data_IF_677960313136
#
_entry.id   IF_677960313136
#
_cell.length_a   1.000
_cell.length_b   1.000
_cell.length_c   1.000
_cell.angle_alpha   90.00
_cell.angle_beta   90.00
_cell.angle_gamma   90.00
#
_symmetry.space_group_name_H-M   'P 1'
#
loop_
_entity.id
_entity.type
_entity.pdbx_description
1 polymer ?
#
# COMPACT_ATOMS: atom_id res chain seq x y z
N UNK A 1 57.92 -85.00 -78.74
CA UNK A 1 59.47 -84.74 -79.70
C UNK A 1 58.79 -83.14 -79.40
N UNK A 2 60.11 -82.25 -78.70
CA UNK A 2 60.34 -80.88 -79.12
C UNK A 2 58.91 -80.47 -78.79
N UNK A 3 58.94 -78.99 -78.08
CA UNK A 3 59.65 -77.51 -77.44
C UNK A 3 58.20 -77.07 -77.23
N UNK A 4 58.97 -75.65 -77.01
CA UNK A 4 60.24 -74.96 -75.83
C UNK A 4 59.82 -74.20 -74.55
N UNK A 5 60.87 -73.98 -73.83
CA UNK A 5 60.57 -72.66 -73.19
C UNK A 5 60.02 -71.17 -73.39
N UNK A 6 59.42 -70.53 -72.74
CA UNK A 6 59.83 -69.47 -72.59
C UNK A 6 59.04 -68.15 -71.35
N UNK A 7 59.95 -67.82 -70.57
CA UNK A 7 59.25 -66.98 -69.78
C UNK A 7 59.83 -65.66 -70.23
N UNK A 8 58.26 -64.83 -69.81
CA UNK A 8 58.65 -63.21 -69.92
C UNK A 8 57.22 -62.43 -68.80
N UNK A 9 58.60 -61.67 -67.81
CA UNK A 9 57.90 -61.17 -66.93
C UNK A 9 57.74 -59.93 -67.65
N UNK A 10 56.79 -58.88 -67.02
CA UNK A 10 56.84 -57.47 -66.81
C UNK A 10 55.66 -56.90 -67.59
N UNK A 11 55.20 -55.55 -67.17
CA UNK A 11 53.77 -54.52 -67.27
C UNK A 11 52.49 -54.69 -66.93
N UNK A 12 52.70 -54.60 -65.29
CA UNK A 12 51.83 -53.08 -64.90
C UNK A 12 50.48 -53.45 -65.95
N UNK A 13 49.11 -53.21 -64.93
CA UNK A 13 48.38 -52.65 -64.91
C UNK A 13 47.05 -52.83 -63.88
N UNK A 14 46.11 -52.05 -63.57
CA UNK A 14 46.47 -50.30 -63.25
C UNK A 14 46.36 -50.45 -61.49
N UNK A 15 46.70 -49.19 -60.86
CA UNK A 15 46.12 -49.33 -59.35
C UNK A 15 44.41 -49.19 -59.16
N UNK A 16 44.08 -50.23 -58.28
CA UNK A 16 43.03 -50.33 -58.01
C UNK A 16 42.00 -49.59 -58.36
N UNK A 17 41.22 -48.88 -59.01
CA UNK A 17 40.18 -48.00 -59.48
C UNK A 17 39.39 -48.12 -57.91
N UNK A 18 39.33 -47.62 -57.04
CA UNK A 18 38.16 -47.22 -55.92
C UNK A 18 37.13 -46.70 -56.35
N UNK A 19 36.31 -47.84 -56.62
CA UNK A 19 34.74 -47.08 -56.96
C UNK A 19 34.06 -47.00 -56.24
N UNK A 20 33.79 -46.26 -56.12
CA UNK A 20 33.02 -44.60 -55.30
C UNK A 20 31.70 -44.56 -55.66
N UNK A 21 31.31 -45.38 -56.19
CA UNK A 21 29.81 -46.19 -56.93
C UNK A 21 29.15 -47.65 -56.58
N UNK A 22 29.94 -48.05 -55.57
CA UNK A 22 29.82 -49.55 -54.87
C UNK A 22 28.44 -49.00 -54.19
N UNK A 23 27.06 -50.24 -54.39
CA UNK A 23 25.92 -49.95 -54.00
C UNK A 23 25.52 -49.43 -52.13
N UNK A 24 26.43 -49.96 -51.75
CA UNK A 24 26.67 -49.38 -50.88
C UNK A 24 26.86 -48.16 -50.15
N UNK A 25 27.97 -47.64 -50.35
CA UNK A 25 28.22 -45.99 -50.62
C UNK A 25 27.15 -45.33 -51.31
N UNK A 26 26.63 -45.68 -52.73
CA UNK A 26 25.72 -45.33 -53.01
C UNK A 26 24.26 -44.95 -52.22
N UNK A 27 24.45 -46.15 -51.73
CA UNK A 27 22.70 -46.60 -50.16
C UNK A 27 23.25 -45.30 -48.73
N UNK A 28 24.50 -45.18 -48.67
CA UNK A 28 25.24 -44.44 -47.09
C UNK A 28 24.55 -42.79 -48.00
N UNK A 29 25.34 -42.63 -49.28
CA UNK A 29 25.20 -41.08 -49.62
C UNK A 29 23.77 -40.57 -49.51
N UNK A 30 22.77 -41.84 -50.27
CA UNK A 30 21.48 -41.10 -50.17
C UNK A 30 20.47 -41.06 -48.68
N UNK A 31 21.16 -41.75 -47.97
CA UNK A 31 20.23 -41.80 -46.86
C UNK A 31 20.86 -40.37 -45.94
N UNK A 32 22.57 -40.53 -46.04
CA UNK A 32 23.42 -39.04 -45.42
C UNK A 32 22.33 -37.65 -46.23
N UNK A 33 22.07 -37.69 -47.04
CA UNK A 33 21.28 -36.60 -47.80
C UNK A 33 19.91 -36.73 -47.80
N UNK A 34 19.04 -37.55 -46.93
CA UNK A 34 17.80 -37.47 -46.40
C UNK A 34 17.75 -37.16 -45.12
N UNK A 35 18.91 -37.56 -44.20
CA UNK A 35 18.88 -36.86 -43.03
C UNK A 35 19.69 -35.40 -42.96
N UNK A 36 20.76 -35.21 -43.82
CA UNK A 36 20.75 -33.91 -43.96
C UNK A 36 19.63 -32.49 -44.58
N UNK A 37 18.93 -33.39 -45.19
CA UNK A 37 17.58 -32.86 -45.84
C UNK A 37 16.62 -32.73 -44.56
N UNK A 38 16.56 -33.71 -43.74
CA UNK A 38 15.52 -33.65 -42.69
C UNK A 38 15.96 -32.45 -41.51
N UNK A 39 17.26 -32.90 -41.20
CA UNK A 39 17.97 -31.86 -40.47
C UNK A 39 17.92 -30.31 -40.43
N UNK A 40 18.18 -30.35 -41.95
CA UNK A 40 17.97 -28.05 -42.61
C UNK A 40 16.07 -27.74 -41.92
N UNK A 41 14.82 -28.86 -42.88
CA UNK A 41 13.88 -28.63 -42.35
C UNK A 41 13.75 -28.43 -40.58
N UNK A 42 14.13 -29.13 -39.98
CA UNK A 42 13.34 -29.10 -38.53
C UNK A 42 14.34 -27.97 -38.10
N UNK A 43 15.54 -27.25 -38.45
CA UNK A 43 16.37 -25.90 -37.70
C UNK A 43 15.66 -25.22 -38.83
N UNK A 44 15.18 -24.89 -40.00
CA UNK A 44 14.31 -23.91 -40.53
C UNK A 44 12.77 -23.77 -39.89
N UNK A 45 12.01 -24.61 -39.46
CA UNK A 45 10.92 -24.80 -38.93
C UNK A 45 11.09 -24.35 -37.16
N UNK A 46 11.98 -25.07 -36.86
CA UNK A 46 12.17 -24.20 -35.29
C UNK A 46 12.89 -22.91 -35.04
N UNK A 47 13.73 -22.62 -35.99
CA UNK A 47 13.85 -20.90 -36.38
C UNK A 47 12.76 -20.23 -36.66
N UNK A 48 11.69 -20.88 -37.52
CA UNK A 48 10.50 -19.66 -37.77
C UNK A 48 9.73 -20.06 -36.49
N UNK A 49 9.47 -20.89 -35.95
CA UNK A 49 8.52 -20.92 -34.53
C UNK A 49 8.70 -20.14 -33.30
N UNK A 50 10.23 -20.07 -33.46
CA UNK A 50 10.89 -19.29 -32.01
C UNK A 50 10.90 -18.09 -32.76
N UNK A 51 10.84 -17.22 -33.85
CA UNK A 51 10.77 -16.56 -34.15
C UNK A 51 9.20 -15.89 -34.12
N UNK A 52 8.48 -16.59 -34.62
CA UNK A 52 6.92 -16.48 -34.49
C UNK A 52 6.48 -16.64 -32.96
N UNK A 53 7.23 -17.33 -32.47
CA UNK A 53 6.77 -17.23 -30.38
C UNK A 53 7.25 -15.79 -29.88
N UNK A 54 8.52 -15.39 -30.81
CA UNK A 54 9.12 -13.96 -29.97
C UNK A 54 7.91 -12.62 -30.63
N UNK A 55 7.90 -13.17 -32.18
CA UNK A 55 6.69 -11.66 -32.48
C UNK A 55 5.50 -12.06 -32.13
N UNK A 56 4.85 -13.12 -31.50
CA UNK A 56 3.90 -13.05 -30.52
C UNK A 56 4.18 -12.31 -29.09
N UNK A 57 4.86 -12.95 -28.39
CA UNK A 57 5.65 -12.01 -27.23
C UNK A 57 5.04 -11.05 -27.53
N UNK A 58 5.90 -10.21 -28.21
CA UNK A 58 5.99 -8.77 -28.80
C UNK A 58 4.09 -8.16 -28.83
N UNK A 59 3.69 -8.92 -29.87
CA UNK A 59 2.37 -8.07 -30.05
C UNK A 59 1.69 -8.28 -28.77
N UNK A 60 1.94 -9.31 -27.99
CA UNK A 60 1.10 -9.47 -26.07
C UNK A 60 1.77 -8.37 -25.38
N UNK A 61 2.74 -8.02 -25.35
CA UNK A 61 3.36 -6.92 -24.65
C UNK A 61 2.95 -5.79 -25.46
N UNK A 62 2.74 -5.48 -26.62
CA UNK A 62 2.28 -4.24 -27.06
C UNK A 62 0.87 -4.46 -26.93
N UNK A 63 0.15 -4.82 -26.84
CA UNK A 63 -1.37 -5.02 -26.52
C UNK A 63 -1.71 -5.06 -24.72
N UNK A 64 -0.68 -5.46 -23.81
CA UNK A 64 -0.90 -5.37 -22.53
C UNK A 64 -0.40 -3.80 -21.96
N UNK A 65 0.53 -3.14 -22.74
CA UNK A 65 1.17 -2.08 -22.52
C UNK A 65 0.34 -0.87 -23.35
N UNK A 66 -0.11 -1.01 -24.03
CA UNK A 66 -1.06 0.44 -25.37
C UNK A 66 -2.04 0.80 -24.28
N UNK A 67 -2.73 -0.08 -22.99
CA UNK A 67 -3.72 1.09 -22.53
C UNK A 67 -2.79 1.78 -21.43
N UNK A 68 -1.99 1.58 -20.71
CA UNK A 68 -0.80 2.45 -20.14
C UNK A 68 -1.18 4.08 -20.86
N UNK A 69 -0.73 4.44 -22.20
CA UNK A 69 -0.85 5.23 -23.21
C UNK A 69 -2.14 6.17 -23.06
N UNK A 70 -3.28 4.98 -22.34
CA UNK A 70 -4.70 5.81 -22.53
C UNK A 70 -4.99 7.28 -21.43
N UNK A 71 -5.64 8.25 -21.26
CA UNK A 71 -6.02 8.79 -20.38
C UNK A 71 -6.57 8.36 -19.59
N UNK A 72 -6.70 9.07 -17.86
CA UNK A 72 -7.82 8.00 -17.29
C UNK A 72 -8.85 9.23 -17.75
N UNK A 73 -10.28 8.07 -17.35
CA UNK A 73 -11.89 8.99 -17.38
C UNK A 73 -12.70 8.47 -16.19
N UNK A 74 -13.12 9.69 -15.45
CA UNK A 74 -13.96 9.19 -14.90
C UNK A 74 -15.22 9.22 -15.38
N UNK A 75 -16.29 8.50 -14.92
CA UNK A 75 -17.69 7.95 -15.17
C UNK A 75 -18.35 8.41 -13.78
N UNK A 76 -19.12 9.17 -13.73
CA UNK A 76 -20.19 9.40 -12.48
C UNK A 76 -21.01 8.11 -12.25
N UNK A 77 -20.98 7.53 -11.49
CA UNK A 77 -22.15 6.07 -11.22
C UNK A 77 -23.02 6.52 -10.46
N UNK A 78 -24.31 6.33 -10.66
CA UNK A 78 -25.57 6.59 -9.55
C UNK A 78 -24.73 6.68 -8.19
N UNK A 79 -25.57 7.43 -7.19
CA UNK A 79 -25.41 7.75 -5.87
C UNK A 79 -25.95 6.39 -5.19
N UNK A 80 -25.43 5.31 -4.18
CA UNK A 80 -25.54 3.99 -3.29
C UNK A 80 -26.93 4.92 -2.50
N UNK A 81 -28.30 4.56 -2.62
CA UNK A 81 -28.96 4.48 -1.71
C UNK A 81 -29.70 3.53 -0.97
N UNK A 82 -28.82 3.70 -0.16
CA UNK A 82 -28.60 2.38 0.36
C UNK A 82 -30.08 2.73 1.81
N UNK A 83 -30.90 1.67 2.35
CA UNK A 83 -32.16 2.14 2.97
C UNK A 83 -31.90 2.37 4.44
N UNK A 84 -30.57 1.73 4.96
CA UNK A 84 -30.10 2.10 6.40
C UNK A 84 -29.31 3.55 6.28
N UNK A 85 -29.10 4.60 5.00
CA UNK A 85 -28.48 5.80 5.19
C UNK A 85 -29.01 6.80 6.05
N UNK A 86 -30.42 7.21 5.97
CA UNK A 86 -31.05 8.05 6.31
C UNK A 86 -30.78 8.05 8.32
N UNK A 87 -30.55 6.95 9.09
CA UNK A 87 -30.45 6.72 10.18
C UNK A 87 -28.96 6.85 10.77
N UNK A 88 -28.18 6.81 9.97
CA UNK A 88 -26.68 5.97 10.28
C UNK A 88 -25.96 7.16 10.81
N UNK A 89 -26.63 8.35 11.15
CA UNK A 89 -25.78 9.33 11.69
C UNK A 89 -24.73 10.04 10.56
N UNK A 90 -24.63 11.54 11.59
CA UNK A 90 -22.81 11.98 10.34
C UNK A 90 -21.94 10.98 9.85
N UNK A 91 -21.41 11.10 8.54
CA UNK A 91 -20.21 10.13 7.96
C UNK A 91 -18.91 10.93 8.53
N UNK A 92 -18.42 10.07 9.13
CA UNK A 92 -16.65 10.15 10.05
C UNK A 92 -15.79 9.69 9.31
N UNK A 93 -15.81 8.40 8.68
CA UNK A 93 -15.28 7.93 7.29
C UNK A 93 -16.03 6.68 6.86
N UNK A 94 -15.43 6.55 5.49
CA UNK A 94 -16.14 6.00 4.62
C UNK A 94 -14.74 4.88 4.03
N UNK A 95 -14.55 3.77 4.21
CA UNK A 95 -13.43 3.24 3.27
C UNK A 95 -13.92 2.20 2.66
N UNK A 96 -13.11 1.30 1.44
CA UNK A 96 -13.52 0.11 1.06
C UNK A 96 -12.60 -0.90 1.59
N UNK A 97 -12.81 -2.28 1.29
CA UNK A 97 -11.42 -3.21 1.89
C UNK A 97 -10.62 -3.31 0.25
N UNK A 98 -9.89 -4.56 0.27
CA UNK A 98 -8.71 -4.18 -0.37
C UNK A 98 -9.36 -4.81 -1.83
N UNK A 99 -10.33 -5.69 -1.67
CA UNK A 99 -11.18 -6.18 -2.87
C UNK A 99 -12.42 -5.89 -3.64
N UNK A 100 -12.48 -4.58 -3.49
CA UNK A 100 -13.66 -3.88 -3.72
C UNK A 100 -14.64 -4.53 -3.35
N UNK A 101 -15.46 -4.99 -2.59
CA UNK A 101 -16.77 -5.89 -2.47
C UNK A 101 -17.16 -5.38 -1.20
N UNK A 102 -16.49 -4.74 -0.37
CA UNK A 102 -17.48 -4.26 1.04
C UNK A 102 -17.18 -2.82 1.52
N UNK A 103 -18.01 -1.79 1.29
CA UNK A 103 -17.90 -1.01 2.19
C UNK A 103 -17.65 -0.92 3.71
N UNK A 104 -17.01 0.04 4.44
CA UNK A 104 -17.02 0.24 5.83
C UNK A 104 -17.41 1.73 5.89
N UNK A 105 -18.35 1.68 6.97
CA UNK A 105 -18.87 3.32 7.15
C UNK A 105 -18.77 3.58 8.57
N UNK A 106 -18.23 4.58 9.47
CA UNK A 106 -17.87 5.02 10.65
C UNK A 106 -18.93 6.47 11.28
N UNK A 107 -19.98 6.22 12.16
CA UNK A 107 -20.66 7.40 12.22
C UNK A 107 -20.29 8.74 13.12
N UNK A 108 -20.64 9.67 13.31
CA UNK A 108 -20.95 10.08 14.57
C UNK A 108 -21.25 9.69 16.11
N UNK A 109 -22.56 8.93 15.76
CA UNK A 109 -23.15 7.96 17.15
C UNK A 109 -22.45 6.63 17.24
N UNK A 110 -20.78 6.61 17.03
CA UNK A 110 -19.83 5.89 17.01
C UNK A 110 -20.69 4.13 16.54
N UNK A 111 -21.63 3.98 15.41
CA UNK A 111 -21.53 3.04 14.92
C UNK A 111 -20.64 2.84 13.59
N UNK A 112 -20.23 1.34 13.53
CA UNK A 112 -19.71 0.89 12.33
C UNK A 112 -21.22 0.31 11.35
N UNK A 113 -20.96 0.69 10.58
CA UNK A 113 -21.97 -0.05 9.04
C UNK A 113 -20.54 -0.81 8.02
N UNK A 114 -20.90 -2.13 7.98
CA UNK A 114 -20.59 -2.77 6.82
C UNK A 114 -21.28 -2.98 5.69
N UNK A 115 -21.32 -2.47 4.75
CA UNK A 115 -22.26 -3.02 3.48
C UNK A 115 -21.66 -2.94 2.21
N UNK A 116 -22.33 -3.81 1.13
CA UNK A 116 -21.85 -4.46 0.25
C UNK A 116 -21.49 -3.13 -0.93
N UNK A 117 -20.52 -3.12 -1.62
CA UNK A 117 -20.63 -1.55 -2.91
C UNK A 117 -20.89 -1.36 -4.08
N UNK A 118 -21.63 -2.78 -4.22
CA UNK A 118 -22.52 -2.72 -5.52
C UNK A 118 -24.14 -2.57 -5.41
N UNK A 119 -24.60 -2.63 -4.12
CA UNK A 119 -25.77 -2.55 -4.02
C UNK A 119 -26.52 -1.17 -2.65
N UNK A 120 -25.07 -1.21 -1.94
CA UNK A 120 -25.23 -0.60 -0.43
C UNK A 120 -26.30 -1.59 0.27
N UNK A 121 -26.44 -2.81 0.16
CA UNK A 121 -27.16 -3.78 0.96
C UNK A 121 -26.52 -3.99 2.75
N UNK A 122 -26.97 -3.61 3.11
CA UNK A 122 -26.45 -3.93 5.00
C UNK A 122 -25.86 -5.33 4.72
N UNK A 123 -24.58 -5.12 5.40
CA UNK A 123 -23.83 -6.60 5.45
C UNK A 123 -23.73 -6.97 7.13
N UNK A 124 -23.45 -6.24 7.64
CA UNK A 124 -22.80 -5.81 9.23
C UNK A 124 -22.73 -4.77 10.34
N UNK A 125 -23.51 -4.57 11.75
CA UNK A 125 -23.68 -3.12 11.99
C UNK A 125 -23.09 -3.45 13.63
N UNK A 126 -22.35 -2.71 13.31
CA UNK A 126 -21.37 -2.84 14.83
C UNK A 126 -21.72 -1.50 15.99
N UNK A 127 -22.11 -1.66 16.91
CA UNK A 127 -22.34 -0.27 17.73
C UNK A 127 -20.98 -0.46 18.43
N UNK A 128 -20.09 0.71 18.79
CA UNK A 128 -18.76 0.43 19.23
C UNK A 128 -18.91 1.08 20.66
N UNK A 129 -18.37 0.39 21.73
CA UNK A 129 -18.51 0.54 23.38
C UNK A 129 -17.84 2.23 23.85
N UNK A 130 -19.20 2.59 23.44
CA UNK A 130 -18.92 3.90 23.55
C UNK A 130 -19.68 4.59 24.79
N UNK A 131 -19.17 5.15 26.04
CA UNK A 131 -19.64 5.30 27.58
C UNK A 131 -21.08 5.94 27.12
N UNK A 132 -21.40 6.01 27.97
CA UNK A 132 -23.25 6.46 28.29
C UNK A 132 -22.99 8.25 27.99
N UNK A 133 -23.96 8.58 26.82
CA UNK A 133 -24.25 9.91 26.45
C UNK A 133 -23.06 10.86 25.86
N UNK A 134 -21.62 9.92 25.36
CA UNK A 134 -20.66 10.50 24.89
C UNK A 134 -20.89 9.82 23.42
N UNK A 135 -20.09 11.01 22.41
CA UNK A 135 -19.90 10.87 21.47
C UNK A 135 -18.61 10.94 20.46
N UNK A 136 -18.58 10.78 19.06
CA UNK A 136 -17.37 10.89 18.76
C UNK A 136 -17.20 12.08 17.81
N UNK A 137 -16.18 13.09 18.51
CA UNK A 137 -15.53 14.06 18.23
C UNK A 137 -14.44 14.32 16.79
N UNK A 138 -13.85 13.44 16.71
CA UNK A 138 -12.93 12.83 15.91
C UNK A 138 -12.57 11.74 15.81
N UNK A 139 -11.44 11.36 14.47
CA UNK A 139 -11.28 9.84 13.72
C UNK A 139 -9.86 10.06 13.24
N UNK A 140 -9.23 9.40 13.96
CA UNK A 140 -7.62 9.36 13.53
C UNK A 140 -7.45 7.73 13.22
N UNK A 141 -6.36 7.66 12.15
CA UNK A 141 -5.89 6.42 11.41
C UNK A 141 -4.25 6.25 11.68
N UNK A 142 -4.02 5.51 11.54
CA UNK A 142 -2.51 5.23 11.31
C UNK A 142 -2.57 5.06 9.72
N UNK A 143 -0.95 4.62 9.50
CA UNK A 143 -0.76 4.87 8.21
C UNK A 143 -1.99 4.41 7.00
N UNK A 144 -1.99 4.97 5.61
CA UNK A 144 -2.66 4.97 4.78
C UNK A 144 -2.58 3.13 4.38
N UNK A 145 -3.93 2.26 4.59
CA UNK A 145 -3.92 1.21 4.34
C UNK A 145 -3.83 0.50 5.47
N UNK A 146 -3.27 1.06 6.58
CA UNK A 146 -3.18 0.17 7.62
C UNK A 146 -5.53 0.21 8.64
N UNK A 147 -5.22 -0.85 8.80
CA UNK A 147 -6.53 -0.75 9.35
C UNK A 147 -6.83 -0.49 11.12
N UNK A 148 -5.98 -0.09 11.71
CA UNK A 148 -6.13 0.71 13.08
C UNK A 148 -6.71 2.17 13.26
N UNK A 149 -7.79 2.03 13.56
CA UNK A 149 -8.50 3.38 13.61
C UNK A 149 -9.04 3.94 14.95
N UNK A 150 -8.46 5.24 15.73
CA UNK A 150 -8.82 5.86 17.17
C UNK A 150 -9.72 6.72 16.80
N UNK A 151 -10.82 6.45 17.58
CA UNK A 151 -11.87 7.96 17.81
C UNK A 151 -11.62 8.66 18.84
N UNK A 152 -11.27 10.13 18.66
CA UNK A 152 -11.40 10.70 19.72
C UNK A 152 -12.89 11.72 20.04
N UNK A 153 -13.07 10.79 22.10
CA UNK A 153 -14.63 10.77 22.16
C UNK A 153 -14.83 12.62 22.59
N UNK A 154 -16.28 13.14 22.66
CA UNK A 154 -16.49 14.25 23.60
C UNK A 154 -16.31 14.12 25.08
N UNK A 155 -15.77 13.38 25.30
CA UNK A 155 -15.31 13.47 26.95
C UNK A 155 -13.82 12.87 27.32
N UNK A 156 -12.71 13.51 26.86
CA UNK A 156 -11.33 13.29 26.51
C UNK A 156 -11.03 12.11 26.70
N UNK A 157 -11.64 10.72 26.14
CA UNK A 157 -11.31 9.33 25.67
C UNK A 157 -10.91 9.76 24.73
N UNK A 158 -10.35 8.57 24.41
CA UNK A 158 -9.69 7.95 22.66
C UNK A 158 -10.55 6.22 22.90
N UNK A 159 -11.30 5.86 21.96
CA UNK A 159 -11.22 4.29 21.28
C UNK A 159 -10.55 3.86 20.46
N UNK A 160 -9.65 2.56 20.44
CA UNK A 160 -8.73 2.23 19.30
C UNK A 160 -9.12 1.16 19.22
N UNK A 161 -9.60 0.28 17.70
CA UNK A 161 -10.14 -0.75 16.87
C UNK A 161 -9.41 -0.98 16.02
N UNK A 162 -9.17 -1.99 14.78
CA UNK A 162 -8.75 -2.41 14.11
C UNK A 162 -10.07 -2.92 13.22
N UNK A 163 -10.31 -2.68 12.04
CA UNK A 163 -11.22 -3.80 10.98
C UNK A 163 -10.59 -4.78 10.69
N UNK A 164 -11.40 -5.51 10.49
CA UNK A 164 -10.77 -6.92 9.71
C UNK A 164 -11.68 -8.06 8.87
N UNK A 165 -11.09 -8.67 7.51
CA UNK A 165 -11.87 -8.67 6.22
C UNK A 165 -11.93 -10.36 6.40
N UNK A 166 -12.33 -11.07 7.27
CA UNK A 166 -11.82 -12.85 7.29
C UNK A 166 -12.23 -13.31 5.67
N UNK A 167 -11.12 -13.86 4.97
CA UNK A 167 -12.03 -14.30 4.06
C UNK A 167 -11.78 -16.04 4.50
N UNK A 168 -13.24 -16.44 3.84
CA UNK A 168 -13.31 -18.55 3.75
C UNK A 168 -14.11 -18.85 2.92
N UNK A 169 -13.94 -20.17 2.33
CA UNK A 169 -14.73 -20.83 1.56
C UNK A 169 -15.71 -22.08 1.69
N UNK A 170 -16.83 -21.38 2.54
CA UNK A 170 -18.09 -22.28 2.97
C UNK A 170 -18.60 -22.95 1.44
N UNK A 171 -19.00 -24.14 1.50
CA UNK A 171 -18.98 -24.70 0.42
C UNK A 171 -18.46 -24.56 -1.01
N UNK A 172 -17.04 -24.13 -1.00
CA UNK A 172 -16.15 -23.86 -2.21
C UNK A 172 -16.42 -22.29 -2.63
N UNK A 173 -17.11 -21.87 -1.97
CA UNK A 173 -17.90 -20.32 -2.30
C UNK A 173 -17.27 -19.14 -1.36
N UNK A 174 -16.25 -18.56 -2.19
CA UNK A 174 -15.27 -17.23 -1.07
C UNK A 174 -16.58 -16.28 -0.43
N UNK A 175 -15.91 -16.30 0.81
CA UNK A 175 -17.18 -15.43 1.57
C UNK A 175 -16.15 -14.69 2.21
N UNK A 176 -16.53 -13.43 2.38
CA UNK A 176 -15.67 -12.26 3.16
C UNK A 176 -16.50 -11.98 4.78
N UNK A 177 -15.98 -12.44 5.46
CA UNK A 177 -16.56 -12.25 7.08
C UNK A 177 -16.24 -10.43 7.46
N UNK A 178 -16.33 -9.18 7.60
CA UNK A 178 -16.25 -7.99 8.16
C UNK A 178 -16.21 -8.49 9.68
N UNK A 179 -15.08 -7.75 10.15
CA UNK A 179 -15.61 -7.71 11.67
C UNK A 179 -14.76 -6.76 12.18
N UNK A 180 -14.81 -6.04 13.48
CA UNK A 180 -13.95 -4.99 14.21
C UNK A 180 -13.30 -5.86 15.81
N UNK A 181 -11.74 -5.74 15.92
CA UNK A 181 -11.25 -6.31 17.03
C UNK A 181 -11.17 -5.38 17.65
N UNK A 182 -10.59 -5.81 19.01
CA UNK A 182 -9.99 -4.46 20.34
C UNK A 182 -8.22 -5.21 20.59
N UNK A 183 -7.04 -4.73 19.98
CA UNK A 183 -5.95 -5.09 20.24
C UNK A 183 -5.27 -4.51 21.93
N UNK A 184 -6.22 -3.15 21.71
CA UNK A 184 -6.04 -2.55 23.40
C UNK A 184 -7.22 -2.76 24.08
N UNK A 185 -8.43 -3.58 23.89
CA UNK A 185 -8.94 -4.02 24.58
C UNK A 185 -10.26 -3.07 24.57
N UNK A 186 -11.50 -3.54 24.44
CA UNK A 186 -13.22 -2.36 24.61
C UNK A 186 -12.88 -0.99 24.99
N UNK A 187 -12.15 -1.20 26.29
CA UNK A 187 -12.35 0.27 27.31
C UNK A 187 -11.82 1.17 26.48
N UNK A 188 -12.50 2.49 26.53
CA UNK A 188 -11.71 3.57 25.88
C UNK A 188 -10.59 4.28 27.00
N UNK A 189 -9.73 4.70 26.30
CA UNK A 189 -7.92 5.16 26.93
C UNK A 189 -8.36 6.44 27.25
N UNK A 190 -8.34 6.72 28.34
CA UNK A 190 -7.71 8.52 28.97
C UNK A 190 -6.70 8.84 28.80
N UNK A 191 -6.96 10.07 27.20
CA UNK A 191 -6.47 10.88 26.40
C UNK A 191 -6.36 12.41 27.41
N UNK A 192 -7.57 13.09 27.63
CA UNK A 192 -7.35 14.60 28.47
C UNK A 192 -8.08 13.55 29.71
N UNK A 193 -7.50 14.09 30.95
CA UNK A 193 -8.10 14.04 32.09
C UNK A 193 -8.66 15.23 32.64
N UNK A 194 -9.08 16.30 32.03
CA UNK A 194 -10.39 17.17 31.65
C UNK A 194 -11.17 16.99 31.49
N UNK A 195 -11.50 16.00 30.74
CA UNK A 195 -12.75 15.41 29.85
C UNK A 195 -13.02 15.85 28.98
N UNK A 196 -12.41 16.71 28.67
CA UNK A 196 -12.63 17.99 27.03
C UNK A 196 -12.55 17.07 25.75
N UNK A 197 -13.38 17.47 24.82
CA UNK A 197 -13.66 16.90 23.57
C UNK A 197 -12.36 16.76 22.74
N UNK A 198 -11.73 15.57 22.09
CA UNK A 198 -10.55 15.06 21.67
C UNK A 198 -11.11 15.59 20.12
N UNK A 199 -10.73 17.01 19.84
CA UNK A 199 -11.44 17.63 18.67
C UNK A 199 -10.40 16.97 17.35
N UNK A 200 -9.06 16.59 17.84
CA UNK A 200 -8.17 15.88 17.00
C UNK A 200 -7.63 14.83 17.35
N UNK A 201 -7.24 13.46 16.95
CA UNK A 201 -6.89 12.80 17.18
C UNK A 201 -5.74 11.87 16.24
N UNK A 202 -4.72 11.06 16.05
CA UNK A 202 -3.98 9.98 15.46
C UNK A 202 -3.61 8.95 16.38
N UNK A 203 -3.44 8.13 15.23
CA UNK A 203 -3.07 6.79 16.46
C UNK A 203 -1.52 6.25 15.43
N UNK A 204 -0.38 5.64 16.01
CA UNK A 204 0.29 4.49 15.23
C UNK A 204 0.90 3.08 16.31
N UNK A 205 0.72 2.35 15.39
CA UNK A 205 1.16 1.32 15.75
C UNK A 205 2.97 0.44 15.44
N UNK A 206 3.63 0.18 15.94
CA UNK A 206 4.86 -0.42 15.61
C UNK A 206 5.40 -1.52 16.94
N UNK A 207 5.15 -3.12 15.93
CA UNK A 207 5.21 -4.34 17.07
C UNK A 207 3.83 -3.87 18.22
N UNK A 208 4.62 -3.85 19.69
CA UNK A 208 3.86 -4.14 20.76
C UNK A 208 3.94 -2.45 21.25
N UNK A 209 4.02 -1.38 20.85
CA UNK A 209 3.85 0.09 20.59
C UNK A 209 3.02 0.36 20.31
N UNK A 210 1.70 1.07 21.13
CA UNK A 210 0.94 1.88 20.33
C UNK A 210 1.16 3.60 21.38
N UNK A 211 1.19 4.46 19.89
CA UNK A 211 1.33 5.68 20.20
C UNK A 211 -0.18 6.40 19.83
N UNK A 212 -0.70 7.29 20.88
CA UNK A 212 -2.28 7.97 20.56
C UNK A 212 -1.19 9.40 21.07
N UNK A 213 -1.74 10.07 20.01
CA UNK A 213 -1.55 12.23 20.16
C UNK A 213 -3.16 12.52 19.07
N UNK A 214 -3.61 13.73 20.28
CA UNK A 214 -4.36 14.19 20.15
C UNK A 214 -4.56 15.61 20.79
N UNK A 215 -5.74 16.52 20.74
CA UNK A 215 -5.68 17.76 20.95
C UNK A 215 -7.06 17.96 21.56
N UNK A 216 -7.08 18.96 22.87
CA UNK A 216 -7.87 19.78 23.05
C UNK A 216 -8.00 21.03 22.77
N UNK A 217 -8.27 21.70 22.28
CA UNK A 217 -8.24 23.36 21.59
C UNK A 217 -6.80 23.14 21.27
N UNK A 218 -5.78 23.84 22.38
CA UNK A 218 -4.47 24.61 21.96
C UNK A 218 -3.73 23.30 22.52
N UNK A 219 -3.98 22.61 23.77
CA UNK A 219 -3.51 21.53 24.60
C UNK A 219 -3.25 20.27 24.04
N UNK A 220 -1.35 19.72 23.73
CA UNK A 220 -1.59 18.24 23.17
C UNK A 220 -1.80 17.27 24.15
N UNK A 221 -2.29 15.90 23.89
CA UNK A 221 -1.85 14.89 24.86
C UNK A 221 -1.41 13.97 23.65
N UNK A 222 0.17 13.63 24.46
CA UNK A 222 0.25 11.66 24.17
C UNK A 222 0.22 10.75 24.98
N UNK A 223 -0.12 9.78 24.65
CA UNK A 223 0.36 8.63 25.60
C UNK A 223 1.12 7.63 24.49
N UNK A 224 1.89 6.63 25.29
CA UNK A 224 2.31 5.85 24.87
C UNK A 224 2.05 4.42 25.69
N UNK A 225 1.57 3.64 24.90
CA UNK A 225 1.37 1.71 25.14
C UNK A 225 2.24 1.09 24.78
N UNK A 226 3.01 0.20 25.82
CA UNK A 226 3.91 -0.45 25.31
C UNK A 226 2.54 -1.93 26.12
N UNK A 227 2.83 -2.91 25.04
CA UNK A 227 2.70 -4.09 25.24
C UNK A 227 3.22 -5.01 25.96
N UNK A 228 3.44 -6.08 26.90
CA UNK A 228 4.75 -6.93 27.26
C UNK A 228 3.91 -8.34 27.30
N UNK A 229 4.08 -9.84 26.82
CA UNK A 229 3.87 -10.70 26.41
C UNK A 229 4.97 -11.33 28.01
N UNK A 230 4.24 -11.96 28.78
CA UNK A 230 5.10 -12.68 29.97
C UNK A 230 5.39 -14.17 28.99
N UNK A 231 6.36 -14.02 28.39
CA UNK A 231 7.08 -16.02 27.89
C UNK A 231 6.73 -16.82 29.03
N UNK A 232 6.65 -17.13 30.13
CA UNK A 232 6.72 -17.93 31.08
C UNK A 232 4.93 -18.26 31.58
N UNK A 233 4.10 -17.08 31.33
CA UNK A 233 2.66 -17.67 32.12
C UNK A 233 1.69 -16.87 30.71
N UNK A 234 1.98 -16.39 29.57
CA UNK A 234 1.41 -15.29 28.62
C UNK A 234 0.31 -14.35 28.73
N UNK A 235 0.80 -13.87 29.94
CA UNK A 235 -0.14 -13.06 30.88
C UNK A 235 0.46 -11.44 29.99
N UNK A 236 -0.75 -10.62 29.53
CA UNK A 236 -0.09 -8.95 28.52
C UNK A 236 -0.63 -7.91 29.75
N UNK A 237 0.99 -8.03 29.98
CA UNK A 237 0.53 -6.61 30.83
C UNK A 237 0.93 -5.61 29.74
N UNK A 238 0.26 -3.79 30.49
CA UNK A 238 0.38 -3.01 29.54
C UNK A 238 0.69 -1.48 30.26
N UNK A 239 2.03 -1.02 29.66
CA UNK A 239 2.68 0.15 30.27
C UNK A 239 2.16 1.06 30.00
N UNK A 240 1.68 2.05 30.44
CA UNK A 240 1.11 3.14 29.45
C UNK A 240 1.90 4.68 30.33
N UNK A 241 2.70 4.90 29.25
CA UNK A 241 3.12 6.22 29.85
C UNK A 241 3.30 7.67 29.30
N UNK A 242 2.75 8.82 29.92
CA UNK A 242 2.52 10.12 29.05
C UNK A 242 3.43 11.15 28.60
N UNK A 243 3.35 11.44 27.22
CA UNK A 243 4.26 12.31 27.09
C UNK A 243 4.21 13.62 27.27
N UNK A 244 4.56 14.41 28.14
CA UNK A 244 4.09 16.17 28.10
C UNK A 244 4.92 17.17 26.81
N UNK A 245 4.34 17.77 26.24
CA UNK A 245 4.32 18.46 24.76
C UNK A 245 4.27 19.70 25.45
N UNK A 246 5.09 20.86 25.23
CA UNK A 246 4.29 22.39 25.16
C UNK A 246 2.86 22.75 24.54
N UNK A 247 2.31 23.74 24.81
CA UNK A 247 0.70 24.12 24.42
C UNK A 247 1.12 24.34 23.32
N UNK A 248 0.13 24.18 22.13
CA UNK A 248 0.32 25.50 20.63
C UNK A 248 -0.08 27.18 21.08
N UNK A 249 0.82 27.54 20.25
CA UNK A 249 0.20 29.03 20.16
C UNK A 249 -1.03 29.29 19.39
N UNK A 250 -1.37 28.70 18.86
CA UNK A 250 -2.63 28.51 18.00
C UNK A 250 -3.61 26.90 18.03
N UNK A 251 -4.42 27.57 17.21
CA UNK A 251 -5.58 26.25 17.18
C UNK A 251 -5.01 25.34 16.14
N UNK A 252 -5.22 24.05 16.49
CA UNK A 252 -4.60 22.41 16.17
C UNK A 252 -6.03 22.78 14.58
N UNK A 253 -5.04 22.02 13.64
CA UNK A 253 -6.11 21.57 12.31
C UNK A 253 -6.03 20.14 12.04
N UNK A 254 -4.58 19.56 12.39
CA UNK A 254 -4.65 18.53 12.36
C UNK A 254 -3.31 17.99 13.36
N UNK A 255 -3.50 16.59 13.37
CA UNK A 255 -1.83 15.95 13.82
C UNK A 255 -1.96 14.22 13.07
N UNK A 256 -0.32 13.98 13.41
CA UNK A 256 0.43 13.13 12.56
C UNK A 256 1.17 12.31 13.38
N UNK A 257 1.20 11.36 13.40
CA UNK A 257 2.69 10.26 13.99
C UNK A 257 3.08 9.86 12.53
N UNK A 258 4.43 9.73 12.79
CA UNK A 258 4.84 9.30 11.80
C UNK A 258 5.17 7.83 11.88
N UNK A 259 5.47 6.67 10.89
CA UNK A 259 5.11 5.02 11.33
C UNK A 259 6.43 4.43 12.72
N UNK A 260 7.62 5.34 12.47
CA UNK A 260 8.66 4.55 13.10
C UNK A 260 8.09 5.42 15.16
N UNK A 261 7.18 6.35 14.91
CA UNK A 261 6.90 6.75 16.11
C UNK A 261 8.27 7.54 16.95
N UNK A 262 9.01 8.57 15.90
CA UNK A 262 9.61 9.44 16.37
C UNK A 262 9.13 10.72 16.09
N UNK A 263 8.32 11.22 14.96
CA UNK A 263 7.88 12.52 14.74
C UNK A 263 6.58 12.72 14.70
N UNK A 264 6.04 13.55 16.13
CA UNK A 264 4.56 14.15 15.95
C UNK A 264 4.62 15.43 15.22
N UNK A 265 3.50 15.44 14.21
CA UNK A 265 3.33 16.24 13.34
C UNK A 265 1.95 17.41 13.63
N UNK A 266 1.81 18.88 14.08
CA UNK A 266 0.69 19.19 14.46
C UNK A 266 0.61 20.60 13.75
N UNK A 267 -0.66 20.59 12.23
CA UNK A 267 -0.69 21.67 11.63
C UNK A 267 -1.65 22.47 12.51
N UNK A 268 -1.23 23.29 12.47
CA UNK A 268 -1.86 24.97 13.17
C UNK A 268 -1.73 26.21 12.71
N UNK A 269 -2.23 26.88 13.02
CA UNK A 269 -3.18 28.20 13.17
C UNK A 269 -3.17 28.38 11.69
N UNK A 270 -2.93 29.23 10.76
CA UNK A 270 -3.13 29.76 9.38
C UNK A 270 -2.55 28.57 8.19
N UNK A 271 -1.39 28.22 8.86
CA UNK A 271 0.13 27.86 7.61
C UNK A 271 1.22 27.51 8.48
N UNK A 272 1.02 26.38 9.20
CA UNK A 272 2.27 26.31 10.46
C UNK A 272 2.34 24.79 10.62
N UNK A 273 3.27 24.31 10.65
CA UNK A 273 3.59 23.02 11.19
C UNK A 273 4.73 22.98 12.51
N UNK A 274 4.10 23.20 13.71
CA UNK A 274 5.15 22.63 14.68
C UNK A 274 5.05 20.72 14.68
N UNK A 275 7.08 20.66 14.82
CA UNK A 275 6.93 18.88 14.75
C UNK A 275 7.74 19.17 16.12
N UNK A 276 7.30 17.85 16.84
CA UNK A 276 7.65 17.17 17.80
C UNK A 276 8.91 16.23 17.93
N UNK A 277 10.28 15.61 18.56
CA UNK A 277 10.49 14.36 18.37
C UNK A 277 9.61 14.11 19.67
N UNK A 278 9.15 12.74 19.32
CA UNK A 278 8.17 12.01 20.26
C UNK A 278 9.31 11.27 21.44
N UNK A 279 10.90 11.15 20.61
CA UNK A 279 11.76 10.74 21.71
C UNK A 279 12.20 10.89 22.70
N UNK A 280 12.99 12.83 22.19
CA UNK A 280 13.61 13.39 22.92
C UNK A 280 12.29 14.44 23.86
N UNK A 281 11.24 14.24 23.33
CA UNK A 281 9.91 14.98 24.06
C UNK A 281 10.17 16.26 24.11
N UNK A 282 10.74 16.78 23.14
CA UNK A 282 11.05 18.24 22.62
C UNK A 282 10.36 18.86 21.06
N UNK A 283 10.14 20.40 21.19
CA UNK A 283 10.03 20.88 19.71
C UNK A 283 11.23 20.84 19.18
N UNK A 284 10.93 19.98 17.79
CA UNK A 284 12.26 20.52 17.01
C UNK A 284 12.36 21.40 15.87
N UNK A 285 11.28 22.20 15.80
CA UNK A 285 10.84 23.13 14.65
C UNK A 285 9.37 23.89 14.35
N UNK A 286 9.51 24.57 14.43
CA UNK A 286 8.18 25.21 13.58
C UNK A 286 8.30 25.95 12.47
N UNK A 287 7.54 25.21 11.07
CA UNK A 287 7.86 25.45 9.75
C UNK A 287 6.52 25.58 9.21
N UNK A 288 6.81 27.20 8.00
CA UNK A 288 5.94 27.87 7.71
C UNK A 288 5.65 27.16 6.07
N UNK A 289 4.76 26.50 6.26
CA UNK A 289 3.67 25.73 5.35
C UNK A 289 3.53 26.77 3.69
N UNK A 290 3.26 27.75 3.93
CA UNK A 290 2.83 29.02 2.74
C UNK A 290 4.00 30.18 3.07
N UNK A 291 4.27 30.64 2.24
CA UNK A 291 5.04 32.17 2.04
C UNK A 291 3.67 33.35 2.24
N UNK A 292 2.25 33.06 1.57
CA UNK A 292 1.19 33.98 1.18
C UNK A 292 0.58 33.88 2.41
N UNK A 293 1.12 35.00 2.62
CA UNK A 293 0.00 35.86 4.02
C UNK A 293 -1.59 35.97 3.56
N UNK A 294 -2.12 36.10 2.27
CA UNK A 294 -3.46 35.34 1.92
C UNK A 294 -3.88 34.64 1.36
N UNK A 295 -2.85 33.05 1.58
CA UNK A 295 -3.79 31.84 2.05
C UNK A 295 -3.53 31.26 3.15
N UNK A 296 -4.52 30.24 3.20
CA UNK A 296 -4.01 28.89 4.44
C UNK A 296 -4.31 27.74 4.21
N UNK A 297 -3.68 26.40 4.81
CA UNK A 297 -4.24 25.44 4.43
C UNK A 297 -5.51 25.16 5.05
N UNK A 298 -6.38 24.99 3.97
CA UNK A 298 -7.43 24.03 3.82
C UNK A 298 -7.56 22.53 4.49
N UNK A 299 -6.84 21.76 4.03
CA UNK A 299 -6.46 20.06 3.99
C UNK A 299 -4.96 19.31 4.16
N UNK A 300 -5.25 18.36 4.98
CA UNK A 300 -4.10 18.02 5.09
C UNK A 300 -3.94 16.32 5.15
N UNK A 301 -2.93 15.62 4.85
CA UNK A 301 -2.77 14.19 5.20
C UNK A 301 -1.74 13.13 5.09
N UNK A 302 -1.42 11.91 5.49
CA UNK A 302 0.14 11.04 5.25
C UNK A 302 -0.21 10.67 3.90
N UNK A 303 0.74 10.10 2.87
CA UNK A 303 0.88 9.53 2.31
C UNK A 303 1.50 8.18 2.92
N UNK A 304 0.79 7.21 1.35
CA UNK A 304 0.95 5.71 1.66
C UNK A 304 2.82 5.53 2.01
N UNK A 305 2.72 4.57 3.05
CA UNK A 305 4.15 4.48 3.95
C UNK A 305 4.40 5.61 4.81
N UNK A 306 3.69 6.50 5.59
CA UNK A 306 3.26 7.21 6.17
C UNK A 306 4.41 8.34 6.67
N UNK A 307 5.80 8.47 5.71
CA UNK A 307 7.09 9.33 6.12
C UNK A 307 6.17 10.92 5.23
N UNK A 308 5.64 11.07 4.46
CA UNK A 308 5.44 11.93 4.01
C UNK A 308 3.92 12.31 4.31
N UNK A 309 3.92 14.11 4.13
CA UNK A 309 2.65 14.73 4.35
C UNK A 309 2.40 15.21 2.93
N UNK A 310 1.18 15.59 2.65
CA UNK A 310 0.22 16.30 1.33
C UNK A 310 -0.49 17.68 2.18
N UNK A 311 0.15 18.64 2.00
CA UNK A 311 -0.74 19.79 2.70
C UNK A 311 -1.15 20.70 1.59
N UNK A 312 -2.51 20.98 1.59
CA UNK A 312 -3.54 21.61 0.28
C UNK A 312 -3.58 23.06 1.21
N UNK A 313 -4.06 24.21 0.16
CA UNK A 313 -4.45 25.39 1.09
C UNK A 313 -5.77 26.12 -0.55
N UNK A 314 -5.74 27.27 0.40
CA UNK A 314 -7.45 27.74 -0.21
C UNK A 314 -6.81 28.26 -1.58
N UNK A 315 -6.04 28.36 -2.18
CA UNK A 315 -5.79 28.26 -3.54
C UNK A 315 -5.81 27.36 -4.63
N UNK A 316 -6.00 25.95 -4.46
CA UNK A 316 -5.91 24.87 -5.01
C UNK A 316 -4.68 23.96 -5.17
N UNK A 317 -3.67 24.36 -4.50
CA UNK A 317 -2.33 23.94 -4.94
C UNK A 317 -1.85 23.48 -3.30
N UNK A 318 -1.31 22.35 -3.65
CA UNK A 318 -0.60 21.12 -2.96
C UNK A 318 0.64 21.09 -2.79
N UNK A 319 0.72 20.73 -1.38
CA UNK A 319 2.78 20.68 -2.03
C UNK A 319 2.93 19.11 -0.79
N UNK A 320 4.21 18.48 -1.21
CA UNK A 320 4.49 17.28 -0.53
C UNK A 320 5.87 17.71 0.51
N UNK A 321 5.70 17.36 1.99
CA UNK A 321 6.80 17.55 2.93
C UNK A 321 6.89 16.25 4.03
N UNK A 322 8.13 16.06 3.68
CA UNK A 322 8.68 14.96 4.99
C UNK A 322 9.96 15.67 5.52
N UNK A 323 10.04 14.70 6.56
CA UNK A 323 11.57 14.77 7.23
C UNK A 323 12.88 14.49 6.72
N UNK A 324 13.63 15.42 6.49
CA UNK A 324 15.16 15.28 5.24
C UNK A 324 16.39 15.70 6.40
N UNK A 325 17.40 15.27 6.17
CA UNK A 325 18.65 16.13 6.44
C UNK A 325 18.89 17.06 6.13
N UNK A 326 19.16 17.91 6.85
CA UNK A 326 19.90 19.47 6.46
C UNK A 326 21.57 19.43 6.15
N UNK A 327 22.15 20.16 5.78
CA UNK A 327 23.67 20.74 5.32
C UNK A 327 24.13 20.28 6.94
N UNK A 328 23.79 20.36 7.95
CA UNK A 328 24.05 20.79 9.30
C UNK A 328 23.88 18.80 10.10
N UNK A 329 23.58 18.18 8.88
CA UNK A 329 23.14 16.78 9.65
C UNK A 329 21.48 16.57 10.54
N UNK A 330 20.92 17.99 10.87
CA UNK A 330 19.89 17.58 11.68
C UNK A 330 19.03 17.19 10.77
N UNK A 331 17.68 16.80 11.43
CA UNK A 331 16.24 16.35 10.63
C UNK A 331 15.12 17.56 10.73
N UNK A 332 14.87 17.87 9.22
CA UNK A 332 14.09 18.95 9.55
C UNK A 332 12.68 18.72 8.18
N UNK A 333 11.92 19.36 8.63
CA UNK A 333 10.52 19.00 7.33
C UNK A 333 10.69 20.17 6.61
N UNK A 334 11.41 19.61 5.53
CA UNK A 334 11.63 20.18 3.95
C UNK A 334 10.14 20.17 2.93
N UNK A 335 9.92 20.90 2.61
CA UNK A 335 9.02 20.90 1.24
C UNK A 335 10.08 20.28 -0.25
N UNK A 336 9.26 19.42 -0.81
CA UNK A 336 10.17 18.28 -1.71
C UNK A 336 9.29 18.73 -3.43
N UNK A 337 8.12 18.88 -3.17
CA UNK A 337 7.58 18.83 -4.59
C UNK A 337 6.16 19.86 -4.78
N UNK A 338 5.78 20.27 -5.89
CA UNK A 338 4.63 21.05 -5.59
C UNK A 338 3.45 20.65 -6.65
N UNK A 339 2.24 20.42 -6.52
CA UNK A 339 1.20 20.20 -7.46
C UNK A 339 0.43 21.38 -7.46
N UNK A 340 -0.20 21.63 -8.72
CA UNK A 340 -1.19 22.70 -9.21
C UNK A 340 -2.05 21.41 -9.90
N UNK A 341 -3.36 21.43 -9.13
CA UNK A 341 -4.83 20.72 -10.02
C UNK A 341 -4.94 21.89 -11.07
N UNK A 342 -4.63 21.24 -12.75
CA UNK A 342 -4.59 21.62 -13.54
C UNK A 342 -6.09 22.37 -13.92
N UNK A 343 -5.70 23.43 -14.69
CA UNK A 343 -7.15 24.36 -15.52
C UNK A 343 -8.24 22.78 -15.77
N UNK A 344 -9.35 22.87 -15.38
CA UNK A 344 -10.03 21.89 -15.47
C UNK A 344 -11.36 22.72 -16.91
#
# INVERSE_FOLDING_TARGET
MNELFKSTMDQSSPPARIDFNTPAMVRKRRVRALKDRLTHWYVAIGGLAVLAAITLIFFYLAYVVAPLFKGASLTANPALNAAWLPDAGAPMMITIEEQNQIGMRISDKGEVVFFNIDDGAELQRIALPLPAGVSVASIGKDQPGAPLIALGLSNGQVLVFRHSYLTTYPNDQKTITPSVAWPYGEAPLVLDQAGRAVEHVTVSSDGDSLKLAGATGTQLHVISLEQKENMMTGEMTREQTRVELPQMSAAVKAIYIDPRQQWLYVINGRAQADVFSLRDRSLNGRYKLLEDGNAEITASAQLVGGISLIIGNSKGSMSQWFMARDTDGEQRLMRIRDFSLGSA
#
